data_IF_917668772112
#
_entry.id   IF_917668772112
#
_cell.length_a   1.000
_cell.length_b   1.000
_cell.length_c   1.000
_cell.angle_alpha   90.00
_cell.angle_beta   90.00
_cell.angle_gamma   90.00
#
_symmetry.space_group_name_H-M   'P 1'
#
loop_
_entity.id
_entity.type
_entity.pdbx_description
1 polymer ?
#
# COMPACT_ATOMS: atom_id res chain seq x y z
N UNK A 1 5.51 11.13 4.04
CA UNK A 1 5.23 9.98 3.91
C UNK A 1 3.96 9.55 2.59
N UNK A 2 4.42 8.08 1.88
CA UNK A 2 3.47 7.80 0.76
C UNK A 2 2.29 6.96 0.71
N UNK A 3 1.26 7.22 0.14
CA UNK A 3 0.39 6.05 0.08
C UNK A 3 0.93 5.24 -1.04
N UNK A 4 1.44 3.95 -1.49
CA UNK A 4 1.64 3.11 -2.43
C UNK A 4 0.31 2.62 -2.64
N UNK A 5 -0.61 2.37 -3.92
CA UNK A 5 -1.69 1.92 -4.43
C UNK A 5 -1.27 0.95 -5.55
N UNK A 6 -1.91 -0.32 -4.96
CA UNK A 6 -1.25 -1.33 -6.04
C UNK A 6 -2.72 -1.65 -6.75
N UNK A 7 -2.60 -1.58 -7.82
CA UNK A 7 -4.23 -1.91 -8.85
C UNK A 7 -4.36 -3.50 -9.13
N UNK A 8 -4.91 -4.15 -9.03
CA UNK A 8 -5.57 -5.30 -9.77
C UNK A 8 -4.94 -5.61 -10.85
N UNK A 9 -4.43 -6.90 -11.40
CA UNK A 9 -3.89 -6.94 -12.81
C UNK A 9 -5.30 -6.48 -13.99
N UNK A 10 -4.88 -6.02 -14.78
CA UNK A 10 -5.30 -5.51 -15.62
C UNK A 10 -6.53 -4.38 -15.87
N UNK A 11 -6.24 -3.70 -14.61
CA UNK A 11 -6.72 -2.35 -13.88
C UNK A 11 -5.90 -1.14 -14.31
N UNK A 12 -5.88 -0.13 -15.08
CA UNK A 12 -5.11 0.79 -14.95
C UNK A 12 -5.46 1.73 -13.88
N UNK A 13 -4.85 1.64 -12.66
CA UNK A 13 -5.76 2.63 -11.39
C UNK A 13 -5.34 4.20 -12.03
N UNK A 14 -4.68 4.68 -12.08
CA UNK A 14 -4.17 5.91 -12.32
C UNK A 14 -6.01 6.62 -13.19
N UNK A 15 -6.08 5.67 -14.53
CA UNK A 15 -7.00 6.01 -15.28
C UNK A 15 -8.34 6.10 -14.88
N UNK A 16 -8.16 4.95 -14.02
CA UNK A 16 -9.16 4.70 -12.99
C UNK A 16 -10.23 5.75 -11.99
N UNK A 17 -8.99 6.42 -11.69
CA UNK A 17 -9.24 7.21 -10.48
C UNK A 17 -9.16 8.80 -11.07
N UNK A 18 -8.50 8.70 -11.52
CA UNK A 18 -8.52 10.38 -12.62
C UNK A 18 -10.08 10.60 -13.46
N UNK A 19 -10.58 9.35 -14.11
CA UNK A 19 -11.98 9.57 -14.48
C UNK A 19 -13.05 9.51 -14.06
N UNK A 20 -13.22 9.31 -12.75
CA UNK A 20 -14.20 8.91 -11.51
C UNK A 20 -14.09 10.84 -10.78
N UNK A 21 -15.13 11.83 -10.89
CA UNK A 21 -15.36 12.64 -10.29
C UNK A 21 -15.29 12.98 -9.20
N UNK A 22 -15.55 11.82 -8.36
CA UNK A 22 -15.98 11.89 -6.48
C UNK A 22 -14.22 11.03 -6.35
N UNK A 23 -13.36 10.56 -7.11
CA UNK A 23 -11.90 10.46 -6.58
C UNK A 23 -11.14 11.30 -7.06
N UNK A 24 -11.60 11.89 -8.09
CA UNK A 24 -10.61 12.88 -8.58
C UNK A 24 -10.56 14.17 -7.51
N UNK A 25 -11.76 14.09 -6.93
CA UNK A 25 -12.15 15.48 -5.73
C UNK A 25 -11.79 15.07 -4.80
N UNK A 26 -11.33 13.73 -4.52
CA UNK A 26 -10.81 13.25 -3.23
C UNK A 26 -9.38 14.43 -3.30
N UNK A 27 -8.58 13.22 -4.50
CA UNK A 27 -7.59 13.37 -4.58
C UNK A 27 -6.47 14.16 -5.59
N UNK A 28 -7.47 15.72 -5.01
CA UNK A 28 -7.07 16.99 -5.93
C UNK A 28 -5.47 17.46 -4.71
N UNK A 29 -5.23 17.24 -3.77
CA UNK A 29 -4.48 17.95 -2.95
C UNK A 29 -3.05 17.21 -2.86
N UNK A 30 -3.48 15.48 -3.40
CA UNK A 30 -2.50 14.53 -2.91
C UNK A 30 -1.13 14.28 -3.94
N UNK A 31 -1.13 14.93 -5.47
CA UNK A 31 -0.30 14.82 -6.24
C UNK A 31 -0.14 13.29 -6.79
N UNK A 32 -1.46 12.52 -7.32
CA UNK A 32 -1.09 11.63 -7.68
C UNK A 32 -0.43 10.91 -8.40
N UNK A 33 0.80 10.23 -8.71
CA UNK A 33 1.87 10.08 -9.51
C UNK A 33 1.40 8.60 -9.90
N UNK A 34 1.30 8.33 -11.45
CA UNK A 34 1.28 7.05 -12.02
C UNK A 34 2.60 6.07 -11.99
N UNK A 35 2.09 5.22 -11.72
CA UNK A 35 3.58 4.06 -11.75
C UNK A 35 2.76 2.52 -12.36
N UNK A 36 3.95 1.59 -13.04
CA UNK A 36 3.80 0.88 -13.67
C UNK A 36 2.29 -0.38 -12.86
N UNK A 37 2.52 -0.38 -11.45
CA UNK A 37 1.84 -1.33 -11.31
C UNK A 37 0.23 -0.28 -10.01
N UNK A 38 0.12 0.99 -10.26
CA UNK A 38 -0.91 1.73 -9.55
C UNK A 38 -0.63 3.00 -9.63
N UNK A 39 -0.60 3.52 -8.20
CA UNK A 39 -0.58 5.18 -8.24
C UNK A 39 0.38 5.41 -6.36
N UNK A 40 1.17 6.44 -6.62
CA UNK A 40 1.85 7.06 -5.44
C UNK A 40 0.89 8.61 -5.09
N UNK A 41 0.25 8.44 -3.90
CA UNK A 41 0.04 9.34 -3.22
C UNK A 41 0.76 10.20 -1.90
N UNK A 42 0.91 11.30 -2.18
CA UNK A 42 1.86 12.13 -0.71
C UNK A 42 0.49 13.03 -0.03
N UNK A 43 1.14 11.92 1.43
CA UNK A 43 0.30 12.77 2.28
C UNK A 43 1.59 13.01 3.53
N UNK A 44 0.74 13.38 4.61
CA UNK A 44 1.48 14.63 5.55
C UNK A 44 1.91 13.15 6.92
N UNK A 45 0.99 13.12 7.03
CA UNK A 45 1.06 11.62 8.32
C UNK A 45 0.27 10.59 8.11
N UNK A 46 0.99 10.11 8.87
CA UNK A 46 -0.07 8.53 9.17
C UNK A 46 -1.04 8.78 9.09
N UNK A 47 -1.70 9.73 10.01
CA UNK A 47 -3.23 9.84 10.31
C UNK A 47 -3.49 10.37 9.27
N UNK A 48 -3.37 11.28 8.54
CA UNK A 48 -4.14 11.29 7.16
C UNK A 48 -3.95 10.79 5.75
N UNK A 49 -2.76 9.76 5.83
CA UNK A 49 -2.97 8.59 5.03
C UNK A 49 -4.48 7.82 5.32
N UNK A 50 -4.33 7.11 6.96
CA UNK A 50 -5.57 6.58 7.34
C UNK A 50 -6.37 7.03 6.56
N UNK A 51 -7.05 8.56 6.75
CA UNK A 51 -8.05 8.73 6.46
C UNK A 51 -8.53 9.33 5.21
N UNK A 52 -7.20 9.15 3.81
CA UNK A 52 -7.60 9.30 2.97
C UNK A 52 -7.92 7.60 2.16
N UNK A 53 -6.87 6.83 2.96
CA UNK A 53 -7.54 5.51 2.71
C UNK A 53 -8.95 5.17 2.95
N UNK A 54 -9.52 5.89 4.08
CA UNK A 54 -10.94 5.87 4.27
C UNK A 54 -11.61 6.52 3.54
N UNK A 55 -11.54 7.72 2.94
CA UNK A 55 -12.12 8.45 2.07
C UNK A 55 -12.28 7.69 0.21
N UNK A 56 -11.03 6.80 -0.01
CA UNK A 56 -10.95 5.71 -1.28
C UNK A 56 -11.53 4.38 -0.73
N UNK A 57 -11.84 4.26 -0.18
CA UNK A 57 -12.53 2.31 0.51
C UNK A 57 -12.90 2.26 -0.06
N UNK A 58 -14.13 2.41 -1.17
CA UNK A 58 -14.85 1.46 -2.60
C UNK A 58 -14.21 1.57 -3.54
N UNK A 59 -12.96 2.83 -3.91
CA UNK A 59 -12.33 2.39 -5.16
C UNK A 59 -10.84 0.98 -4.41
N UNK A 60 -10.58 1.22 -3.12
CA UNK A 60 -10.03 0.39 -2.51
C UNK A 60 -10.21 -0.97 -2.75
N UNK A 61 -11.26 -1.44 -2.58
CA UNK A 61 -12.08 -2.72 -2.35
C UNK A 61 -12.42 -3.50 -4.35
N UNK A 62 -12.73 -2.50 -5.04
CA UNK A 62 -12.57 -3.06 -6.30
C UNK A 62 -11.59 -2.47 -7.07
N UNK A 63 -10.56 -1.96 -6.89
CA UNK A 63 -9.30 -2.11 -8.21
C UNK A 63 -8.32 -2.15 -7.64
N UNK A 64 -7.89 -2.20 -6.04
CA UNK A 64 -6.52 -2.22 -5.38
C UNK A 64 -6.37 -3.35 -4.73
N UNK A 65 -5.27 -4.32 -4.99
CA UNK A 65 -4.63 -5.45 -4.16
C UNK A 65 -3.81 -5.23 -2.62
N UNK A 66 -3.39 -3.86 -2.47
CA UNK A 66 -2.96 -3.60 -1.71
C UNK A 66 -2.85 -1.84 -1.76
N UNK A 67 -2.54 -1.24 -0.53
CA UNK A 67 -2.43 0.07 0.37
C UNK A 67 -1.27 -0.05 1.23
N UNK A 68 -0.59 0.33 0.91
CA UNK A 68 0.99 0.44 1.79
C UNK A 68 1.50 1.83 2.24
N UNK A 69 2.13 1.85 3.01
CA UNK A 69 2.14 3.08 3.82
C UNK A 69 3.80 2.92 3.84
N UNK A 70 4.14 3.86 2.78
CA UNK A 70 5.37 4.41 2.91
C UNK A 70 6.13 5.08 3.71
N UNK A 71 6.88 4.81 4.67
CA UNK A 71 7.90 5.66 5.93
C UNK A 71 9.07 6.46 5.17
N UNK A 72 9.15 7.61 4.72
CA UNK A 72 10.18 7.71 3.59
C UNK A 72 11.14 8.28 4.45
N UNK A 73 11.00 8.48 5.99
CA UNK A 73 12.69 9.02 6.84
C UNK A 73 13.11 7.64 7.43
N UNK A 74 12.14 6.17 7.49
CA UNK A 74 12.98 5.28 7.74
C UNK A 74 12.95 3.98 6.63
N UNK A 75 12.48 4.63 5.29
CA UNK A 75 12.90 3.79 4.45
C UNK A 75 12.14 2.60 4.66
N UNK A 76 10.45 2.33 4.99
CA UNK A 76 10.21 1.22 5.84
C UNK A 76 8.39 0.85 4.89
N UNK A 77 8.12 0.07 4.56
CA UNK A 77 6.55 0.02 4.16
C UNK A 77 5.77 -1.03 5.05
N UNK A 78 4.28 -0.11 5.72
CA UNK A 78 3.63 -0.62 6.58
C UNK A 78 2.44 -1.11 5.39
N UNK A 79 1.62 -1.83 6.31
CA UNK A 79 0.27 -2.51 5.71
C UNK A 79 -0.84 -1.39 6.61
N UNK A 80 -1.83 -1.75 5.90
CA UNK A 80 -2.91 -0.59 6.40
C UNK A 80 -2.85 -0.80 7.65
N UNK A 81 -3.06 -2.12 7.98
CA UNK A 81 -3.31 -2.50 9.66
C UNK A 81 -2.17 -2.29 10.53
N UNK A 82 -0.87 -2.51 9.92
CA UNK A 82 -0.02 -1.83 10.83
C UNK A 82 0.14 -0.24 11.27
N UNK A 83 0.08 0.26 9.99
CA UNK A 83 -0.48 1.40 10.02
C UNK A 83 -1.07 2.00 11.24
N UNK A 84 -2.54 1.35 11.11
CA UNK A 84 -3.42 2.06 12.29
C UNK A 84 -3.14 1.74 13.64
N UNK A 85 -2.44 0.53 13.45
CA UNK A 85 -2.45 0.36 14.89
C UNK A 85 -1.32 0.45 15.58
N UNK A 86 -0.04 1.24 14.73
CA UNK A 86 1.01 2.25 15.36
C UNK A 86 0.13 3.64 15.55
N UNK A 87 -0.51 3.95 14.62
CA UNK A 87 -1.06 5.47 15.43
C UNK A 87 -2.08 5.36 16.36
N UNK A 88 -3.07 4.50 16.58
CA UNK A 88 -3.85 4.27 17.95
C UNK A 88 -2.78 3.75 18.82
N UNK A 89 -2.04 3.24 19.30
CA UNK A 89 -1.33 2.80 20.26
C UNK A 89 -0.52 3.89 20.38
N UNK A 90 -0.08 4.71 19.64
CA UNK A 90 1.22 5.33 19.18
C UNK A 90 2.48 4.97 19.72
N UNK A 91 2.52 3.03 19.55
CA UNK A 91 4.20 2.93 20.31
C UNK A 91 4.75 2.72 18.86
N UNK A 92 6.28 2.27 18.62
CA UNK A 92 7.07 2.06 18.19
C UNK A 92 6.85 0.56 17.69
N UNK A 93 5.61 0.08 17.50
CA UNK A 93 5.35 -1.25 17.35
C UNK A 93 6.13 -2.29 16.08
N UNK A 94 6.78 -1.77 15.51
CA UNK A 94 7.97 -2.57 14.79
C UNK A 94 9.40 -2.86 15.52
N UNK A 95 9.01 -2.30 17.28
CA UNK A 95 10.45 -3.12 17.96
C UNK A 95 9.58 -3.90 19.03
N UNK A 96 8.35 -3.76 18.92
CA UNK A 96 7.63 -5.14 19.93
C UNK A 96 7.83 -6.57 19.57
N UNK A 97 8.17 -6.81 18.73
CA UNK A 97 8.56 -8.30 18.39
C UNK A 97 6.94 -9.40 17.90
N UNK A 98 6.14 -8.39 18.38
CA UNK A 98 4.78 -8.69 17.62
C UNK A 98 4.29 -8.67 16.19
N UNK A 99 5.27 -7.76 15.16
CA UNK A 99 5.43 -7.82 13.95
C UNK A 99 5.58 -8.53 13.03
N UNK A 100 5.58 -8.76 11.70
CA UNK A 100 5.87 -9.89 10.81
C UNK A 100 6.80 -9.23 9.44
N UNK A 101 7.48 -9.41 9.39
CA UNK A 101 7.84 -8.94 7.44
C UNK A 101 7.27 -10.08 6.44
N UNK A 102 7.34 -9.48 5.47
CA UNK A 102 7.22 -10.37 4.19
C UNK A 102 7.27 -9.42 2.80
N UNK A 103 7.25 -9.83 1.74
CA UNK A 103 7.64 -9.45 0.27
C UNK A 103 6.17 -8.77 -0.39
N UNK A 104 5.77 -8.00 -0.83
CA UNK A 104 5.07 -7.55 -1.95
C UNK A 104 5.19 -7.76 -2.93
N UNK A 105 5.01 -8.73 -3.73
CA UNK A 105 6.07 -8.83 -5.48
C UNK A 105 4.21 -8.59 -6.53
N UNK A 106 4.77 -7.98 -7.49
CA UNK A 106 4.42 -7.55 -8.75
C UNK A 106 4.91 -8.33 -9.97
N UNK A 107 3.86 -9.34 -10.47
CA UNK A 107 4.77 -10.14 -11.65
C UNK A 107 3.88 -8.80 -13.21
N UNK A 108 4.52 -9.82 -13.92
CA UNK A 108 4.84 -9.60 -15.40
C UNK A 108 2.95 -9.16 -16.01
N UNK A 109 2.67 -10.01 -15.48
CA UNK A 109 0.91 -10.06 -15.58
C UNK A 109 0.04 -8.90 -15.32
N UNK A 110 0.80 -7.99 -14.14
CA UNK A 110 0.29 -7.05 -13.69
C UNK A 110 -0.20 -7.78 -11.81
N UNK A 111 -0.32 -8.97 -11.65
CA UNK A 111 -0.79 -9.27 -10.48
C UNK A 111 0.33 -9.56 -9.12
N UNK A 112 -0.22 -9.40 -8.02
CA UNK A 112 0.51 -9.40 -6.99
C UNK A 112 0.34 -10.25 -5.98
N UNK A 113 0.95 -10.64 -4.97
CA UNK A 113 0.85 -11.16 -3.93
C UNK A 113 1.65 -11.13 -2.97
N UNK A 114 1.14 -11.70 -1.95
CA UNK A 114 2.13 -11.51 -0.47
C UNK A 114 3.25 -12.60 -0.44
N UNK A 115 4.47 -12.86 -0.16
CA UNK A 115 5.33 -13.85 -0.15
C UNK A 115 5.98 -13.99 0.88
N UNK A 116 5.70 -14.86 1.95
CA UNK A 116 6.26 -15.14 3.22
C UNK A 116 8.18 -14.68 3.37
N UNK A 117 8.66 -13.98 4.28
CA UNK A 117 10.35 -13.88 4.33
C UNK A 117 10.25 -16.14 4.33
N UNK A 118 11.67 -16.31 3.61
CA UNK A 118 12.42 -17.23 3.74
C UNK A 118 11.49 -18.28 2.73
N UNK A 119 10.69 -17.49 2.00
CA UNK A 119 9.98 -18.69 0.60
C UNK A 119 10.61 -17.87 -0.67
N UNK A 120 11.23 -18.43 -1.80
CA UNK A 120 12.18 -18.12 -2.63
C UNK A 120 10.95 -17.18 -3.67
N UNK A 121 11.39 -16.35 -4.27
CA UNK A 121 10.75 -15.21 -5.16
C UNK A 121 10.81 -15.81 -6.32
N UNK A 122 9.21 -16.25 -6.98
CA UNK A 122 9.35 -16.63 -8.75
C UNK A 122 10.06 -15.60 -9.23
N UNK A 123 10.24 -16.47 -10.42
CA UNK A 123 9.96 -15.78 -11.65
C UNK A 123 9.32 -14.85 -12.29
N UNK A 124 9.59 -14.07 -12.99
CA UNK A 124 8.27 -12.61 -13.66
C UNK A 124 8.23 -11.96 -12.37
N UNK A 125 9.02 -11.54 -11.28
CA UNK A 125 8.55 -10.62 -11.00
C UNK A 125 9.63 -9.23 -10.96
N UNK A 126 8.93 -8.25 -11.30
CA UNK A 126 9.03 -7.21 -11.61
C UNK A 126 9.05 -5.91 -10.71
N UNK A 127 8.59 -5.99 -9.59
CA UNK A 127 8.38 -5.11 -8.38
C UNK A 127 8.42 -6.14 -7.47
N UNK A 128 9.18 -5.74 -6.04
CA UNK A 128 9.55 -6.21 -4.71
C UNK A 128 9.00 -4.78 -3.43
N UNK A 129 8.60 -5.32 -2.64
CA UNK A 129 8.07 -4.24 -1.63
C UNK A 129 8.30 -5.33 -0.84
N UNK A 130 9.49 -4.61 0.83
CA UNK A 130 9.96 -5.65 1.76
C UNK A 130 8.56 -4.45 2.83
N UNK A 131 7.81 -5.51 3.27
CA UNK A 131 6.35 -4.85 4.28
C UNK A 131 6.86 -5.93 5.43
N UNK A 132 6.02 -4.62 6.33
CA UNK A 132 5.94 -4.93 7.63
C UNK A 132 4.59 -4.85 8.02
N UNK A 133 4.26 -6.29 8.59
CA UNK A 133 2.54 -6.00 8.88
C UNK A 133 2.04 -6.84 10.50
N UNK A 134 1.45 -6.61 10.85
CA UNK A 134 0.80 -7.63 11.81
C UNK A 134 1.08 -9.00 11.88
N UNK A 135 1.12 -9.89 13.39
CA UNK A 135 1.50 -10.92 13.37
C UNK A 135 0.21 -11.98 12.18
N UNK A 136 -1.03 -11.68 12.88
CA UNK A 136 -2.18 -11.86 12.08
C UNK A 136 -2.60 -11.52 10.03
N UNK A 137 -1.19 -11.05 9.61
CA UNK A 137 -1.22 -10.67 8.33
C UNK A 137 -0.25 -11.79 7.88
N UNK A 138 0.26 -12.87 8.38
CA UNK A 138 1.24 -13.54 7.89
C UNK A 138 0.58 -13.87 6.49
N UNK A 139 1.39 -14.30 5.41
CA UNK A 139 0.82 -14.92 4.33
C UNK A 139 1.15 -16.36 3.98
#
# INVERSE_FOLDING_TARGET
MRLVCIGKAGVDLYRTLSDSETSRHILRFYHPKETPWGVVLEVATVSSGLALASELRWYIMRYMTEVLFEDTEHAVYLTRDLAREVYETRSAALIDGWNISFSVIIQEDGSSARVPDGVPIPDGVVQRFRVWGLAREHP
#
